data_IF_424000543157
#
_entry.id   IF_424000543157
#
_cell.length_a   1.000
_cell.length_b   1.000
_cell.length_c   1.000
_cell.angle_alpha   90.00
_cell.angle_beta   90.00
_cell.angle_gamma   90.00
#
_symmetry.space_group_name_H-M   'P 1'
#
loop_
_entity.id
_entity.type
_entity.pdbx_description
1 polymer ?
#
# COMPACT_ATOMS: atom_id res chain seq x y z
N UNK A 1 7.63 -4.64 3.78
CA UNK A 1 6.85 -5.24 2.80
C UNK A 1 7.07 -6.49 2.85
N UNK A 2 8.71 -7.15 3.03
CA UNK A 2 8.80 -8.85 2.74
C UNK A 2 8.33 -9.85 4.00
N UNK A 3 8.11 -8.90 5.19
CA UNK A 3 7.45 -9.55 6.24
C UNK A 3 6.18 -10.04 6.01
N UNK A 4 5.37 -8.77 5.45
CA UNK A 4 3.84 -8.56 5.34
C UNK A 4 3.22 -9.71 4.37
N UNK A 5 4.25 -10.26 2.79
CA UNK A 5 4.24 -11.01 1.81
C UNK A 5 4.33 -12.61 2.58
N UNK A 6 5.17 -12.29 3.94
CA UNK A 6 5.41 -13.69 4.27
C UNK A 6 4.87 -14.38 5.54
N UNK A 7 3.08 -13.44 5.62
CA UNK A 7 2.64 -13.85 6.60
C UNK A 7 3.57 -13.39 8.32
N UNK A 8 4.50 -12.62 8.25
CA UNK A 8 5.69 -12.61 9.81
C UNK A 8 5.45 -11.65 10.35
N UNK A 9 4.16 -10.30 10.07
CA UNK A 9 3.78 -9.24 10.79
C UNK A 9 3.01 -9.94 12.04
N UNK A 10 3.39 -9.41 13.40
CA UNK A 10 2.69 -10.26 14.61
C UNK A 10 1.49 -9.81 14.66
N UNK A 11 0.59 -8.54 13.90
CA UNK A 11 -0.69 -7.60 13.91
C UNK A 11 -0.63 -6.66 12.88
N UNK A 12 -1.38 -6.37 12.73
CA UNK A 12 -2.26 -5.76 11.57
C UNK A 12 -2.72 -4.59 11.88
N UNK A 13 -1.80 -3.35 12.15
CA UNK A 13 -2.73 -2.26 12.75
C UNK A 13 -3.57 -1.38 12.50
N UNK A 14 -4.64 -0.78 13.42
CA UNK A 14 -5.32 0.04 13.31
C UNK A 14 -5.02 1.54 12.33
N UNK A 15 -4.28 1.28 11.24
CA UNK A 15 -3.97 2.21 10.74
C UNK A 15 -4.57 2.95 9.04
N UNK A 16 -4.87 3.79 9.09
CA UNK A 16 -5.39 4.28 7.36
C UNK A 16 -4.33 5.19 7.18
N UNK A 17 -4.30 4.60 5.58
CA UNK A 17 -2.94 4.97 4.77
C UNK A 17 -3.46 5.62 3.26
N UNK A 18 -2.97 6.67 3.10
CA UNK A 18 -3.34 7.04 1.98
C UNK A 18 -2.01 6.94 0.67
N UNK A 19 -2.50 5.82 -0.36
CA UNK A 19 -2.19 5.24 -1.23
C UNK A 19 -2.21 6.13 -2.82
N UNK A 20 -1.34 5.72 -3.53
CA UNK A 20 -1.09 6.41 -4.90
C UNK A 20 0.15 5.47 -5.76
N UNK A 21 -0.68 4.78 -6.87
CA UNK A 21 0.20 4.14 -7.92
C UNK A 21 1.09 5.00 -8.36
N UNK A 22 2.65 4.74 -8.50
CA UNK A 22 3.80 5.28 -8.58
C UNK A 22 3.83 5.96 -9.93
N UNK A 23 3.21 5.14 -10.99
CA UNK A 23 2.90 6.13 -11.96
C UNK A 23 2.18 7.17 -12.34
N UNK A 24 1.49 7.61 -11.70
CA UNK A 24 0.05 8.82 -11.42
C UNK A 24 1.19 9.79 -10.72
N UNK A 25 2.20 9.45 -10.03
CA UNK A 25 2.98 10.19 -9.52
C UNK A 25 3.58 10.50 -10.08
N UNK A 26 4.84 9.91 -10.61
CA UNK A 26 5.41 10.34 -12.49
C UNK A 26 4.79 11.34 -13.29
N UNK A 27 3.44 10.97 -13.60
CA UNK A 27 2.45 11.59 -14.17
C UNK A 27 2.35 12.83 -14.08
N UNK A 28 1.82 12.70 -12.66
CA UNK A 28 1.67 14.11 -11.84
C UNK A 28 2.59 14.90 -11.61
N UNK A 29 4.28 14.33 -11.79
CA UNK A 29 5.42 15.42 -11.88
C UNK A 29 5.56 15.75 -13.30
N UNK A 30 5.23 15.10 -14.17
CA UNK A 30 5.27 15.77 -15.21
C UNK A 30 4.81 16.69 -15.61
N UNK A 31 3.20 16.78 -15.46
CA UNK A 31 2.62 17.57 -15.18
C UNK A 31 2.72 19.13 -14.27
N UNK A 32 3.13 18.81 -13.76
CA UNK A 32 3.69 20.10 -12.71
C UNK A 32 4.61 20.99 -13.92
N UNK A 33 5.77 20.38 -13.79
CA UNK A 33 6.50 21.31 -14.78
C UNK A 33 6.00 21.80 -16.21
N UNK A 34 4.82 21.40 -16.44
CA UNK A 34 4.09 21.67 -17.88
C UNK A 34 3.08 23.04 -17.56
N UNK A 35 2.66 22.99 -16.47
CA UNK A 35 1.31 23.83 -16.02
C UNK A 35 1.83 25.04 -15.03
N UNK A 36 1.83 26.33 -14.87
CA UNK A 36 2.45 27.52 -14.54
C UNK A 36 1.38 27.63 -13.36
N UNK A 37 0.31 27.03 -13.45
CA UNK A 37 -1.03 27.35 -12.05
C UNK A 37 -0.78 26.50 -11.45
N UNK A 38 0.56 25.09 -11.40
CA UNK A 38 1.17 24.55 -10.32
C UNK A 38 1.71 25.45 -9.47
N UNK A 39 2.53 26.30 -10.05
CA UNK A 39 3.80 26.45 -9.12
C UNK A 39 3.19 27.47 -7.64
N UNK A 40 4.07 27.20 -6.81
CA UNK A 40 3.56 27.19 -5.42
C UNK A 40 2.73 26.60 -4.80
N UNK A 41 2.06 25.45 -5.14
CA UNK A 41 1.07 24.83 -4.74
C UNK A 41 1.36 23.78 -3.85
N UNK A 42 0.74 23.39 -3.11
CA UNK A 42 1.18 21.78 -2.40
C UNK A 42 -0.46 20.94 -2.73
N UNK A 43 0.19 20.48 -3.62
CA UNK A 43 -0.61 19.26 -4.37
C UNK A 43 -0.50 18.23 -3.85
N UNK A 44 -1.85 17.57 -2.89
CA UNK A 44 -1.85 16.02 -2.25
C UNK A 44 -2.02 14.88 -3.60
N UNK A 45 -1.45 14.26 -3.86
CA UNK A 45 -1.75 12.79 -4.77
C UNK A 45 -2.17 11.38 -4.12
N UNK A 46 -3.54 11.47 -3.93
CA UNK A 46 -3.77 10.17 -3.42
C UNK A 46 -4.94 9.63 -4.11
N UNK A 47 -4.63 8.29 -4.37
CA UNK A 47 -6.36 7.54 -4.07
C UNK A 47 -7.33 7.57 -3.11
N UNK A 48 -8.24 7.69 -3.89
CA UNK A 48 -9.85 7.83 -2.38
C UNK A 48 -10.56 6.82 -3.07
N UNK A 49 -11.07 5.97 -2.07
CA UNK A 49 -10.76 6.46 -1.24
C UNK A 49 -9.03 5.72 -0.07
N UNK A 50 -8.79 6.37 1.17
CA UNK A 50 -7.64 5.75 1.44
C UNK A 50 -7.99 4.72 1.92
N UNK A 51 -6.92 3.57 2.64
CA UNK A 51 -6.68 2.20 2.95
C UNK A 51 -6.54 2.07 4.38
N UNK A 52 -7.01 1.24 4.49
CA UNK A 52 -7.16 0.50 5.86
C UNK A 52 -5.89 -0.20 5.82
N UNK A 53 -5.16 -0.35 6.75
CA UNK A 53 -4.09 -1.22 6.57
C UNK A 53 -4.27 -2.86 6.51
N UNK A 54 -5.65 -3.53 7.26
CA UNK A 54 -6.07 -4.46 7.30
C UNK A 54 -6.78 -4.66 5.43
N UNK A 55 -7.37 -3.65 4.84
CA UNK A 55 -7.41 -3.86 3.44
C UNK A 55 -5.68 -4.31 2.46
N UNK A 56 -5.04 -3.37 2.73
CA UNK A 56 -3.68 -3.78 2.57
C UNK A 56 -3.50 -5.15 2.22
N UNK A 57 -3.49 -5.66 3.63
CA UNK A 57 -3.41 -6.97 3.83
C UNK A 57 -4.15 -7.92 3.18
N UNK A 58 -5.20 -7.68 3.51
CA UNK A 58 -6.70 -8.88 2.47
C UNK A 58 -6.28 -8.82 1.06
N UNK A 59 -5.57 -7.43 0.27
CA UNK A 59 -5.17 -7.46 -1.11
C UNK A 59 -4.43 -8.46 -1.58
N UNK A 60 -3.13 -8.13 -0.58
CA UNK A 60 -2.36 -9.30 -0.96
C UNK A 60 -2.09 -10.57 -0.35
N UNK A 61 -3.18 -10.74 0.51
CA UNK A 61 -3.56 -12.25 0.50
C UNK A 61 -4.22 -13.11 -0.76
N UNK A 62 -5.22 -12.11 -1.21
CA UNK A 62 -6.52 -12.22 -2.67
C UNK A 62 -5.38 -12.22 -3.88
N UNK A 63 -4.38 -11.48 -3.95
CA UNK A 63 -3.18 -11.70 -5.11
C UNK A 63 -2.04 -12.76 -5.21
N UNK A 64 -1.44 -12.79 -4.09
CA UNK A 64 -0.29 -13.40 -3.75
C UNK A 64 -0.68 -14.84 -2.78
N UNK A 65 -1.69 -15.45 -2.32
CA UNK A 65 -2.16 -16.37 -1.97
C UNK A 65 -2.19 -17.62 -2.79
N UNK A 66 -2.74 -17.69 -4.04
CA UNK A 66 -2.71 -18.62 -4.30
C UNK A 66 -1.06 -18.85 -4.91
N UNK A 67 -0.29 -18.26 -4.86
CA UNK A 67 0.89 -18.54 -5.74
C UNK A 67 2.17 -18.79 -4.38
N UNK A 68 1.50 -19.31 -3.23
CA UNK A 68 1.88 -20.11 -2.14
C UNK A 68 2.80 -18.63 -1.38
N UNK A 69 2.82 -17.43 -1.33
CA UNK A 69 3.83 -16.84 -0.46
C UNK A 69 3.51 -16.15 0.74
N UNK A 70 2.36 -16.26 0.67
CA UNK A 70 1.40 -15.61 1.34
C UNK A 70 1.17 -16.69 2.50
N UNK A 71 0.63 -17.81 2.27
CA UNK A 71 0.43 -18.95 2.93
C UNK A 71 1.34 -19.93 3.66
N UNK A 72 2.42 -19.16 3.28
CA UNK A 72 3.34 -19.96 4.37
C UNK A 72 3.11 -19.57 5.85
N UNK A 73 2.78 -20.58 7.03
CA UNK A 73 2.67 -20.60 7.98
C UNK A 73 4.75 -19.96 8.34
N UNK A 74 4.48 -18.80 8.78
CA UNK A 74 6.11 -18.62 9.38
C UNK A 74 5.70 -19.55 11.13
N UNK A 75 6.31 -20.36 11.36
CA UNK A 75 6.65 -21.17 12.64
C UNK A 75 6.39 -20.90 13.79
N UNK A 76 5.62 -19.88 14.05
CA UNK A 76 5.41 -19.23 15.35
C UNK A 76 4.04 -19.16 15.54
N UNK A 77 2.93 -19.59 15.04
CA UNK A 77 1.66 -19.90 15.64
C UNK A 77 1.67 -19.48 17.09
N UNK A 78 1.80 -18.52 17.86
CA UNK A 78 1.24 -18.18 19.07
C UNK A 78 0.03 -17.08 19.05
N UNK A 79 -0.82 -17.62 19.28
CA UNK A 79 -2.31 -17.28 19.92
C UNK A 79 -1.86 -15.72 19.90
N UNK A 80 -3.28 -14.86 19.16
CA UNK A 80 -4.56 -14.42 20.05
C UNK A 80 -5.81 -14.85 20.61
#
# INVERSE_FOLDING_TARGET
MRRFLNAQMQAVPELNLACVDVRDVAKAHVEAMRRPESDGQRILITSQPSFWFRDIARILRKEFGPQGEYDRPSMYTHAF
#
